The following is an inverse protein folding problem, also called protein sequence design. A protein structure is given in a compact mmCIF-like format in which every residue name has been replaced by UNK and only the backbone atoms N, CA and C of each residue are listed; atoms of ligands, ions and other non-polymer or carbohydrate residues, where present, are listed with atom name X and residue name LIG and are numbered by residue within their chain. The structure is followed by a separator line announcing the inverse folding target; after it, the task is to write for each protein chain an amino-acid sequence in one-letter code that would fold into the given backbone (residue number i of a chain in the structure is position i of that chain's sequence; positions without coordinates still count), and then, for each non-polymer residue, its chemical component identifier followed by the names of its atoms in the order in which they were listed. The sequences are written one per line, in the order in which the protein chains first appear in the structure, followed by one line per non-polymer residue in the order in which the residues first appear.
data_IF_321459849197
#
_entry.id   IF_321459849197
#
_cell.length_a   1.000
_cell.length_b   1.000
_cell.length_c   1.000
_cell.angle_alpha   90.00
_cell.angle_beta   90.00
_cell.angle_gamma   90.00
#
_symmetry.space_group_name_H-M   'P 1'
#
loop_
_entity.id
_entity.type
_entity.pdbx_description
1 polymer ?
#
# COMPACT_ATOMS: atom_id res chain seq x y z
N UNK A 1 37.46 16.38 32.15
CA UNK A 1 38.06 15.65 31.39
C UNK A 1 39.42 15.29 30.41
N UNK A 2 39.77 14.78 30.39
CA UNK A 2 40.87 14.75 28.97
C UNK A 2 40.37 14.66 27.74
N UNK A 3 41.10 15.71 26.82
CA UNK A 3 40.66 14.73 25.22
C UNK A 3 40.16 13.75 25.10
N UNK A 4 41.73 12.57 25.50
CA UNK A 4 41.40 11.45 24.90
C UNK A 4 40.58 11.01 25.94
N UNK A 5 40.05 10.62 26.95
CA UNK A 5 39.04 10.71 27.49
C UNK A 5 37.52 10.57 26.60
N UNK A 6 37.74 11.74 26.07
CA UNK A 6 36.45 12.28 25.34
C UNK A 6 36.34 11.24 24.51
N UNK A 7 37.50 11.17 23.51
CA UNK A 7 37.63 10.62 22.04
C UNK A 7 37.26 9.03 22.54
N UNK A 8 37.72 8.60 23.63
CA UNK A 8 37.55 7.06 23.70
C UNK A 8 35.79 6.68 24.54
N UNK A 9 35.55 7.63 24.60
CA UNK A 9 33.53 7.81 24.77
C UNK A 9 33.27 7.56 23.77
N UNK A 10 33.85 8.38 22.67
CA UNK A 10 32.91 8.75 21.70
C UNK A 10 33.13 7.48 20.84
N UNK A 11 34.11 6.95 20.64
CA UNK A 11 34.37 5.82 19.98
C UNK A 11 33.41 4.70 20.20
N UNK A 12 33.81 4.21 21.97
CA UNK A 12 32.65 3.53 21.97
C UNK A 12 31.38 3.50 21.78
N UNK A 13 30.71 4.66 22.04
CA UNK A 13 29.66 4.91 21.67
C UNK A 13 29.42 4.83 20.38
N UNK A 14 30.07 5.15 18.90
CA UNK A 14 29.89 4.43 17.76
C UNK A 14 30.04 3.39 17.67
N UNK A 15 30.91 2.43 18.32
CA UNK A 15 31.24 0.83 17.82
C UNK A 15 29.99 0.18 18.46
N UNK A 16 29.33 0.42 19.94
CA UNK A 16 28.14 0.03 20.07
C UNK A 16 26.95 0.12 19.55
N UNK A 17 26.97 1.86 19.21
CA UNK A 17 25.59 2.16 18.04
C UNK A 17 25.31 1.11 16.43
N UNK A 18 26.69 1.29 15.86
CA UNK A 18 26.90 0.27 15.05
C UNK A 18 25.76 -1.33 15.48
N UNK A 19 27.11 -1.65 15.95
CA UNK A 19 26.63 -2.82 16.77
C UNK A 19 24.83 -2.82 17.13
N UNK A 20 24.41 -2.46 17.65
CA UNK A 20 22.82 -2.25 18.19
C UNK A 20 21.96 -2.28 17.00
N UNK A 21 23.00 -1.10 15.94
CA UNK A 21 22.10 -0.96 14.41
C UNK A 21 22.01 -2.03 13.45
N UNK A 22 22.97 -3.47 13.48
CA UNK A 22 23.13 -4.15 13.08
C UNK A 22 22.92 -5.34 13.32
N UNK A 23 22.62 -5.64 14.77
CA UNK A 23 21.81 -6.55 15.72
C UNK A 23 20.49 -6.15 15.16
N UNK A 24 19.79 -4.97 15.49
CA UNK A 24 18.59 -4.45 15.42
C UNK A 24 18.14 -4.90 14.26
N UNK A 25 18.52 -4.35 12.93
CA UNK A 25 18.42 -4.58 11.69
C UNK A 25 17.85 -5.74 11.13
N UNK A 26 18.81 -7.17 11.52
CA UNK A 26 18.60 -8.40 11.42
C UNK A 26 17.70 -8.96 12.43
N UNK A 27 17.48 -8.29 13.43
CA UNK A 27 15.92 -8.60 14.62
C UNK A 27 14.61 -8.43 14.01
N UNK A 28 14.87 -7.26 12.68
CA UNK A 28 13.59 -6.12 12.25
C UNK A 28 13.39 -7.11 10.84
N UNK A 29 13.63 -8.26 10.86
CA UNK A 29 13.27 -8.79 9.53
C UNK A 29 11.47 -8.82 9.73
N UNK A 30 10.70 -8.20 9.08
CA UNK A 30 9.47 -8.48 8.86
C UNK A 30 9.52 -10.04 7.99
N UNK A 31 8.50 -10.69 8.45
CA UNK A 31 8.73 -12.46 7.95
C UNK A 31 7.93 -11.47 7.05
N UNK A 32 8.74 -12.00 5.49
CA UNK A 32 8.08 -11.58 4.38
C UNK A 32 6.66 -12.38 4.30
N UNK A 33 5.81 -10.77 3.85
CA UNK A 33 4.93 -10.89 3.84
C UNK A 33 4.57 -11.41 2.57
N UNK A 34 4.19 -12.75 2.76
CA UNK A 34 4.06 -13.44 1.37
C UNK A 34 2.82 -12.62 0.76
N UNK A 35 2.88 -12.19 -0.37
CA UNK A 35 2.29 -11.23 -1.18
C UNK A 35 1.04 -12.02 -1.46
N UNK A 36 -0.14 -11.98 -0.20
CA UNK A 36 -1.61 -12.25 -0.50
C UNK A 36 -2.08 -10.96 -1.39
N UNK A 37 -2.80 -11.14 -2.25
CA UNK A 37 -3.36 -10.47 -3.33
C UNK A 37 -4.22 -9.80 -2.74
N UNK A 38 -3.82 -8.43 -2.83
CA UNK A 38 -4.77 -7.70 -1.79
C UNK A 38 -5.65 -7.37 -2.44
N UNK A 39 -7.03 -8.27 -2.23
CA UNK A 39 -8.36 -8.67 -2.51
C UNK A 39 -9.41 -8.03 -2.44
N UNK A 40 -9.55 -6.77 -3.24
CA UNK A 40 -10.75 -5.69 -2.28
C UNK A 40 -11.80 -6.44 -2.05
N UNK A 41 -12.24 -7.42 -2.76
CA UNK A 41 -13.29 -8.06 -2.55
C UNK A 41 -13.14 -9.32 -0.91
N UNK A 42 -12.43 -9.23 -0.78
CA UNK A 42 -12.06 -10.01 0.21
C UNK A 42 -12.62 -8.79 1.80
N UNK A 43 -12.27 -7.73 1.78
CA UNK A 43 -12.41 -6.52 2.86
C UNK A 43 -13.87 -6.51 2.13
N UNK A 44 -14.55 -6.08 1.35
CA UNK A 44 -16.25 -5.99 0.88
C UNK A 44 -16.83 -7.24 1.36
N UNK A 45 -16.28 -8.14 1.47
CA UNK A 45 -17.40 -9.15 1.72
C UNK A 45 -17.59 -8.87 3.52
N UNK A 46 -16.38 -8.23 3.80
CA UNK A 46 -16.38 -8.25 5.43
C UNK A 46 -17.24 -7.19 5.80
N UNK A 47 -17.79 -6.23 5.00
CA UNK A 47 -18.44 -5.25 5.35
C UNK A 47 -19.88 -4.92 4.65
N UNK A 48 -19.71 -5.54 3.77
CA UNK A 48 -21.16 -5.35 2.99
C UNK A 48 -22.28 -6.34 2.77
N UNK A 49 -23.24 -5.93 2.75
CA UNK A 49 -24.36 -7.29 1.95
C UNK A 49 -24.18 -7.69 1.51
N UNK A 50 -24.26 -8.94 1.35
CA UNK A 50 -24.24 -9.72 0.03
C UNK A 50 -24.80 -9.11 -1.42
N UNK A 51 -26.25 -8.66 -0.77
CA UNK A 51 -26.97 -8.36 -2.17
C UNK A 51 -25.86 -6.64 -2.72
N UNK A 52 -25.58 -6.11 -1.65
CA UNK A 52 -24.68 -4.75 -2.26
C UNK A 52 -23.13 -5.39 -2.89
N UNK A 53 -22.68 -6.37 -2.52
CA UNK A 53 -21.37 -7.64 -2.90
C UNK A 53 -21.57 -7.68 -4.47
N UNK A 54 -22.70 -8.20 -4.47
CA UNK A 54 -23.22 -8.97 -5.71
C UNK A 54 -22.99 -7.83 -6.98
N UNK A 55 -23.30 -6.47 -6.71
CA UNK A 55 -23.92 -5.68 -7.12
C UNK A 55 -22.26 -4.88 -7.82
N UNK A 56 -21.66 -4.38 -6.21
CA UNK A 56 -20.01 -3.72 -6.48
C UNK A 56 -19.01 -4.93 -7.30
N UNK A 57 -19.43 -6.75 -7.06
CA UNK A 57 -18.52 -7.37 -7.76
C UNK A 57 -17.83 -7.29 -8.83
N UNK A 58 -18.20 -6.88 -10.03
CA UNK A 58 -18.03 -6.66 -11.12
C UNK A 58 -16.42 -4.89 -11.24
N UNK A 59 -17.02 -4.08 -10.47
CA UNK A 59 -16.11 -3.48 -10.30
C UNK A 59 -14.69 -3.66 -9.69
N UNK A 60 -15.14 -4.45 -8.49
CA UNK A 60 -13.96 -5.02 -7.46
C UNK A 60 -12.96 -6.16 -8.49
N UNK A 61 -13.33 -6.33 -9.44
CA UNK A 61 -12.67 -7.56 -10.41
C UNK A 61 -11.99 -6.60 -11.11
N UNK A 62 -13.01 -5.99 -11.61
CA UNK A 62 -11.92 -5.20 -12.61
C UNK A 62 -10.61 -4.29 -11.84
N UNK A 63 -10.79 -3.34 -10.68
CA UNK A 63 -9.75 -2.65 -9.91
C UNK A 63 -8.46 -3.96 -9.33
N UNK A 64 -8.84 -5.07 -8.74
CA UNK A 64 -7.81 -6.23 -8.83
C UNK A 64 -7.10 -6.79 -9.58
N UNK A 65 -7.77 -6.44 -11.41
CA UNK A 65 -7.48 -6.66 -12.80
C UNK A 65 -6.14 -5.69 -12.33
N UNK A 66 -6.83 -5.02 -12.55
CA UNK A 66 -5.77 -3.54 -12.98
C UNK A 66 -4.66 -3.51 -11.97
N UNK A 67 -4.79 -3.83 -10.64
CA UNK A 67 -3.91 -3.46 -9.38
C UNK A 67 -2.96 -4.54 -9.82
N UNK A 68 -3.55 -6.24 -10.36
CA UNK A 68 -2.59 -7.14 -10.44
C UNK A 68 -1.72 -6.33 -11.73
N UNK A 69 -2.12 -5.92 -13.22
CA UNK A 69 -1.47 -5.62 -14.02
C UNK A 69 -0.47 -4.66 -13.91
N UNK A 70 -0.75 -3.53 -12.78
CA UNK A 70 0.45 -2.88 -12.26
C UNK A 70 1.51 -3.13 -11.83
N UNK A 71 1.32 -4.26 -11.01
CA UNK A 71 2.07 -4.77 -10.17
C UNK A 71 2.76 -6.15 -11.12
N UNK A 72 2.38 -6.23 -11.83
CA UNK A 72 3.42 -7.17 -13.07
C UNK A 72 4.69 -5.96 -14.01
N UNK A 73 3.76 -4.99 -14.16
CA UNK A 73 4.68 -4.07 -14.95
C UNK A 73 5.62 -3.28 -13.86
N UNK A 74 5.72 -3.08 -12.70
CA UNK A 74 6.39 -2.69 -11.72
C UNK A 74 7.60 -3.98 -11.56
N UNK A 75 7.42 -5.19 -11.36
CA UNK A 75 8.16 -6.05 -11.80
C UNK A 75 9.30 -5.94 -12.66
N UNK A 76 8.75 -6.05 -13.80
CA UNK A 76 9.69 -6.35 -14.90
C UNK A 76 10.50 -4.59 -15.15
N UNK A 77 10.16 -3.81 -15.13
CA UNK A 77 10.86 -2.39 -14.69
C UNK A 77 12.00 -2.64 -13.81
N UNK A 78 11.51 -2.96 -12.37
CA UNK A 78 12.56 -3.12 -11.50
C UNK A 78 13.44 -4.93 -11.90
N UNK A 79 13.17 -5.16 -12.44
CA UNK A 79 14.21 -6.39 -13.36
C UNK A 79 15.39 -5.37 -14.11
N UNK A 80 14.38 -4.94 -14.96
CA UNK A 80 15.03 -3.82 -15.81
C UNK A 80 16.16 -3.29 -15.32
N UNK A 81 15.81 -2.62 -14.13
CA UNK A 81 16.49 -1.13 -13.81
C UNK A 81 17.48 -2.02 -13.25
N UNK A 82 17.35 -3.15 -12.44
CA UNK A 82 18.48 -4.14 -11.90
C UNK A 82 19.53 -4.15 -12.69
N UNK A 83 19.11 -4.66 -14.05
CA UNK A 83 20.13 -4.82 -14.94
C UNK A 83 21.10 -3.85 -15.42
N UNK A 84 20.14 -2.85 -15.80
CA UNK A 84 20.83 -1.14 -16.00
C UNK A 84 22.08 -0.38 -15.40
N UNK A 85 21.77 -0.85 -14.07
CA UNK A 85 22.80 -0.16 -13.16
C UNK A 85 23.70 -1.00 -12.77
N UNK A 86 23.67 -2.46 -13.35
CA UNK A 86 24.74 -3.31 -12.96
C UNK A 86 25.79 -3.23 -14.47
N UNK A 87 25.16 -3.03 -15.74
CA UNK A 87 25.87 -2.53 -16.69
C UNK A 87 26.86 -1.81 -16.68
N UNK A 88 28.03 -2.35 -17.62
CA UNK A 88 29.43 -1.55 -17.86
C UNK A 88 29.52 -1.39 -19.22
N UNK A 89 29.61 -0.32 -19.76
CA UNK A 89 29.45 1.04 -19.10
C UNK A 89 28.18 1.70 -18.46
N UNK A 90 28.17 2.40 -17.29
CA UNK A 90 26.87 2.99 -16.77
C UNK A 90 26.06 3.38 -18.11
N UNK A 91 24.60 3.29 -18.27
CA UNK A 91 24.41 3.88 -18.83
C UNK A 91 22.78 4.75 -18.27
N UNK A 92 23.20 5.98 -17.99
CA UNK A 92 22.11 6.98 -17.21
C UNK A 92 21.08 7.20 -17.61
N UNK A 93 20.93 7.37 -18.94
CA UNK A 93 19.82 7.63 -19.54
C UNK A 93 18.74 6.34 -19.63
N UNK A 94 19.38 5.18 -19.50
CA UNK A 94 18.77 4.07 -19.77
C UNK A 94 17.76 3.90 -18.17
N UNK A 95 18.61 4.46 -17.61
CA UNK A 95 18.32 4.52 -16.23
C UNK A 95 17.51 5.63 -15.42
N UNK A 96 17.38 6.48 -16.11
CA UNK A 96 16.43 7.58 -15.86
C UNK A 96 14.89 7.47 -16.79
N UNK A 97 15.09 6.76 -18.08
CA UNK A 97 14.07 6.29 -18.42
C UNK A 97 13.18 4.62 -17.72
N UNK A 98 13.57 4.36 -17.37
CA UNK A 98 13.31 3.44 -16.73
C UNK A 98 12.39 4.15 -15.28
N UNK A 99 12.99 4.89 -14.70
CA UNK A 99 12.79 5.77 -13.28
C UNK A 99 11.32 6.64 -13.91
N UNK A 100 11.13 7.20 -14.76
CA UNK A 100 10.39 7.90 -15.18
C UNK A 100 9.05 7.15 -15.74
N UNK A 101 9.44 5.91 -16.01
CA UNK A 101 8.33 5.06 -16.68
C UNK A 101 7.43 4.28 -15.45
N UNK A 102 8.55 3.92 -14.48
CA UNK A 102 7.38 3.86 -12.95
C UNK A 102 6.85 4.83 -12.66
N UNK A 103 7.27 6.00 -12.78
CA UNK A 103 6.19 7.16 -12.42
C UNK A 103 4.93 7.10 -13.15
N UNK A 104 4.96 7.43 -14.48
CA UNK A 104 3.88 7.32 -15.78
C UNK A 104 3.33 6.08 -15.58
N UNK A 105 3.22 4.83 -15.34
CA UNK A 105 2.86 3.56 -15.20
C UNK A 105 1.70 3.54 -14.03
N UNK A 106 2.70 3.97 -12.55
CA UNK A 106 1.61 4.15 -11.48
C UNK A 106 0.55 5.87 -11.87
N UNK A 107 0.85 6.82 -12.31
CA UNK A 107 -0.14 7.65 -12.96
C UNK A 107 -1.14 7.17 -13.65
N UNK A 108 -1.16 6.17 -14.52
CA UNK A 108 -1.80 5.55 -15.55
C UNK A 108 -2.78 4.87 -14.91
N UNK A 109 -2.38 3.56 -13.90
CA UNK A 109 -2.90 2.95 -13.22
C UNK A 109 -3.75 3.54 -12.13
N UNK A 110 -3.13 4.71 -11.26
CA UNK A 110 -4.06 5.51 -10.52
C UNK A 110 -5.44 6.31 -10.75
N UNK A 111 -4.96 7.21 -12.52
CA UNK A 111 -6.41 7.63 -13.26
C UNK A 111 -7.36 6.77 -13.81
N UNK A 112 -6.81 5.39 -14.29
CA UNK A 112 -7.77 4.55 -14.11
C UNK A 112 -9.00 3.92 -13.01
N UNK A 113 -7.99 3.49 -11.68
CA UNK A 113 -8.90 2.64 -10.68
C UNK A 113 -9.18 4.11 -10.37
N UNK A 114 -9.24 4.92 -10.10
CA UNK A 114 -10.07 6.32 -10.04
C UNK A 114 -11.34 6.35 -10.98
N UNK A 115 -10.85 6.17 -12.07
CA UNK A 115 -12.25 6.78 -13.11
C UNK A 115 -13.14 5.05 -12.91
N UNK A 116 -12.79 3.95 -12.52
CA UNK A 116 -13.56 2.37 -12.14
C UNK A 116 -14.77 3.33 -10.82
N UNK A 117 -13.28 3.39 -10.21
CA UNK A 117 -14.52 3.78 -8.84
C UNK A 117 -15.40 4.90 -9.00
N UNK A 118 -15.26 6.05 -10.18
CA UNK A 118 -16.35 7.24 -10.43
C UNK A 118 -17.59 6.44 -11.20
N UNK A 119 -17.44 5.71 -12.23
CA UNK A 119 -18.26 4.82 -12.80
C UNK A 119 -19.27 4.17 -11.95
N UNK A 120 -18.41 3.79 -11.14
CA UNK A 120 -19.48 2.62 -10.12
C UNK A 120 -20.25 3.24 -9.13
N UNK A 121 -20.04 4.70 -8.53
CA UNK A 121 -20.43 4.94 -7.64
C UNK A 121 -21.83 6.24 -8.45
N UNK A 122 -22.11 5.94 -9.93
CA UNK A 122 -22.92 6.25 -10.79
C UNK A 122 -24.17 5.69 -10.85
N UNK A 123 -23.69 4.11 -10.70
CA UNK A 123 -24.59 3.10 -10.93
C UNK A 123 -25.28 3.00 -9.23
N UNK A 124 -24.85 2.56 -8.64
CA UNK A 124 -24.71 2.56 -7.14
C UNK A 124 -25.97 3.72 -6.59
N UNK A 125 -27.17 3.11 -5.95
CA UNK A 125 -28.06 3.54 -5.06
C UNK A 125 -27.22 4.40 -4.05
N UNK A 126 -28.27 5.31 -3.27
CA UNK A 126 -27.38 6.29 -2.35
C UNK A 126 -26.67 5.10 -0.91
N UNK A 127 -27.73 4.22 -0.83
CA UNK A 127 -27.51 3.32 0.42
C UNK A 127 -25.93 2.36 0.38
N UNK A 128 -25.81 1.83 -1.27
CA UNK A 128 -24.80 1.21 -1.67
C UNK A 128 -23.21 2.43 -2.06
N UNK A 129 -23.93 3.32 -2.46
CA UNK A 129 -22.58 4.59 -2.02
C UNK A 129 -22.03 4.65 -1.02
N UNK A 130 -23.00 4.80 0.08
CA UNK A 130 -22.71 5.08 1.56
C UNK A 130 -21.27 3.68 1.40
N UNK A 131 -22.05 2.80 1.67
CA UNK A 131 -20.95 1.58 2.17
C UNK A 131 -19.92 1.22 1.54
N UNK A 132 -19.79 1.87 -0.08
CA UNK A 132 -18.49 1.90 -0.75
C UNK A 132 -17.66 2.63 -0.19
N UNK A 133 -18.21 4.18 0.07
CA UNK A 133 -17.20 5.09 0.93
C UNK A 133 -16.61 4.20 2.13
N UNK A 134 -16.79 3.79 2.80
CA UNK A 134 -16.52 3.03 3.87
C UNK A 134 -15.21 2.22 3.79
N UNK A 135 -15.21 1.74 2.58
CA UNK A 135 -14.04 0.91 1.95
C UNK A 135 -13.12 1.19 1.21
N UNK A 136 -13.62 1.99 0.31
CA UNK A 136 -12.72 2.63 -0.48
C UNK A 136 -11.96 4.50 0.07
N UNK A 137 -13.10 4.99 0.42
CA UNK A 137 -12.17 6.63 0.86
C UNK A 137 -11.88 6.32 2.53
N UNK A 138 -12.52 5.49 3.53
CA UNK A 138 -12.28 5.38 5.13
C UNK A 138 -11.34 4.18 4.59
N UNK A 139 -9.99 4.72 4.77
CA UNK A 139 -8.54 3.43 4.90
C UNK A 139 -8.94 2.82 6.07
N UNK A 140 -8.19 2.16 6.15
CA UNK A 140 -8.06 0.92 7.49
C UNK A 140 -8.24 1.11 8.62
N UNK A 141 -9.79 1.31 9.28
CA UNK A 141 -9.95 1.50 10.42
C UNK A 141 -8.69 0.83 11.30
N UNK A 142 -7.78 1.63 11.90
CA UNK A 142 -7.10 1.09 13.11
C UNK A 142 -7.72 0.42 14.30
N UNK A 143 -7.18 -0.20 14.97
CA UNK A 143 -7.63 -0.71 16.13
C UNK A 143 -7.70 0.38 17.18
N UNK A 144 -9.41 0.65 17.25
CA UNK A 144 -9.33 2.19 18.00
C UNK A 144 -10.14 3.64 17.53
N UNK A 145 -10.26 3.29 15.96
CA UNK A 145 -10.65 4.75 15.04
C UNK A 145 -12.45 4.90 15.93
N UNK A 146 -12.53 6.37 16.20
CA UNK A 146 -13.57 6.55 17.09
C UNK A 146 -14.82 6.25 15.74
N UNK A 147 -16.06 5.89 16.61
CA UNK A 147 -17.53 5.16 15.40
C UNK A 147 -18.08 6.76 14.80
N UNK A 148 -18.16 6.37 13.71
CA UNK A 148 -18.97 7.19 12.97
C UNK A 148 -20.17 7.79 13.55
N UNK A 149 -19.92 9.08 13.79
CA UNK A 149 -21.00 10.24 13.62
C UNK A 149 -22.55 10.14 13.23
N UNK A 150 -23.34 9.19 13.89
CA UNK A 150 -24.54 9.47 13.51
C UNK A 150 -25.71 8.45 13.09
N UNK A 151 -25.23 7.12 13.52
CA UNK A 151 -26.62 5.90 13.51
C UNK A 151 -27.94 5.99 14.51
N UNK A 152 -28.39 5.71 14.19
CA UNK A 152 -30.04 6.25 15.08
C UNK A 152 -30.26 4.90 16.08
N UNK A 153 -29.56 4.99 17.26
CA UNK A 153 -29.40 4.20 18.05
C UNK A 153 -30.82 3.48 18.73
N UNK A 154 -30.97 1.96 17.72
CA UNK A 154 -32.25 1.18 18.59
C UNK A 154 -32.28 1.02 19.64
N UNK A 155 -33.31 1.35 20.39
CA UNK A 155 -33.07 0.78 22.35
C UNK A 155 -32.94 -0.21 22.16
N UNK A 156 -32.49 -0.97 23.14
CA UNK A 156 -32.08 -2.17 23.87
C UNK A 156 -33.28 -3.13 24.11
N UNK A 157 -33.56 -4.47 23.62
CA UNK A 157 -35.21 -4.84 23.48
C UNK A 157 -35.27 -5.36 25.68
N UNK A 158 -36.21 -4.95 26.51
CA UNK A 158 -36.53 -5.10 27.75
C UNK A 158 -36.17 -6.48 27.83
#
# INVERSE_FOLDING_TARGET
MSPLRLGLIVSLGLNIFVLGWWVGGLWRDPRPMEPRPFVMADVAASRLSPETLEAIKPTLDAVDHLLQQGFSERVSIFQELTQAVRAEPYDEARVTDLLLRLVDARKQAETEQWRLVGDALADLSAAERSAFAEIVFLGPRGPGGPPPPGGPMMPPPR
#
